data_IF_461034381246
#
_entry.id   IF_461034381246
#
_cell.length_a   1.000
_cell.length_b   1.000
_cell.length_c   1.000
_cell.angle_alpha   90.00
_cell.angle_beta   90.00
_cell.angle_gamma   90.00
#
_symmetry.space_group_name_H-M   'P 1'
#
loop_
_entity.id
_entity.type
_entity.pdbx_description
1 polymer ?
#
# COMPACT_ATOMS: atom_id res chain seq x y z
N UNK A 1 6.40 -66.47 -2.39
CA UNK A 1 5.69 -64.69 -3.40
C UNK A 1 5.75 -64.17 -2.63
N UNK A 2 6.86 -62.86 -2.45
CA UNK A 2 7.05 -61.91 -1.47
C UNK A 2 6.02 -61.01 -2.38
N UNK A 3 5.15 -60.28 -1.57
CA UNK A 3 4.45 -59.37 -2.23
C UNK A 3 5.11 -58.13 -1.81
N UNK A 4 5.72 -57.29 -3.13
CA UNK A 4 6.82 -55.95 -3.04
C UNK A 4 5.23 -54.95 -2.97
N UNK A 5 5.30 -54.77 -1.61
CA UNK A 5 4.48 -53.68 -1.49
C UNK A 5 4.50 -52.43 -2.53
N UNK A 6 4.10 -52.17 -3.26
CA UNK A 6 4.51 -50.25 -3.57
C UNK A 6 4.09 -49.80 -2.76
N UNK A 7 4.93 -49.13 -2.04
CA UNK A 7 4.22 -47.91 -1.11
C UNK A 7 4.28 -46.99 -1.95
N UNK A 8 3.06 -45.99 -2.37
CA UNK A 8 2.81 -45.06 -3.03
C UNK A 8 3.12 -43.91 -2.03
N UNK A 9 3.87 -43.38 -2.23
CA UNK A 9 4.00 -42.14 -1.07
C UNK A 9 2.96 -41.39 -1.34
N UNK A 10 2.51 -41.01 0.60
CA UNK A 10 1.46 -39.78 0.28
C UNK A 10 1.96 -38.23 -0.48
N UNK A 11 1.03 -38.07 -1.45
CA UNK A 11 1.22 -36.22 -1.97
C UNK A 11 1.94 -35.60 -1.25
N UNK A 12 2.81 -34.95 -1.28
CA UNK A 12 3.00 -33.86 -0.60
C UNK A 12 1.62 -32.75 -0.85
N UNK A 13 1.09 -32.12 0.68
CA UNK A 13 0.27 -31.24 1.01
C UNK A 13 0.24 -29.68 1.47
N UNK A 14 -0.17 -28.70 0.90
CA UNK A 14 -0.64 -27.58 1.54
C UNK A 14 -1.41 -27.48 1.89
N UNK A 15 -1.37 -26.53 3.03
CA UNK A 15 -3.31 -26.45 3.19
C UNK A 15 -3.82 -25.12 4.49
N UNK A 16 -4.10 -24.89 4.18
CA UNK A 16 -5.01 -23.76 5.67
C UNK A 16 -5.76 -24.32 6.49
N UNK A 17 -5.57 -24.37 7.81
CA UNK A 17 -6.43 -25.09 8.64
C UNK A 17 -6.54 -23.95 9.44
N UNK A 18 -7.81 -23.78 10.39
CA UNK A 18 -8.73 -24.47 10.43
C UNK A 18 -9.33 -24.76 8.39
N UNK A 19 -10.13 -25.71 7.59
CA UNK A 19 -10.18 -25.51 6.49
C UNK A 19 -12.21 -25.29 6.52
N UNK A 20 -12.46 -24.34 7.32
CA UNK A 20 -13.29 -24.04 7.60
C UNK A 20 -13.95 -23.11 8.60
N UNK A 21 -14.40 -21.63 8.41
CA UNK A 21 -14.41 -21.00 9.59
C UNK A 21 -15.55 -19.87 9.65
N UNK A 22 -16.13 -19.68 10.74
CA UNK A 22 -17.23 -19.38 10.60
C UNK A 22 -17.29 -18.19 11.83
N UNK A 23 -16.91 -16.76 11.40
CA UNK A 23 -16.89 -15.16 11.84
C UNK A 23 -17.67 -14.34 12.05
N UNK A 24 -17.99 -13.47 12.98
CA UNK A 24 -18.64 -11.98 12.59
C UNK A 24 -17.89 -11.20 12.06
N UNK A 25 -18.61 -10.16 11.62
CA UNK A 25 -18.17 -8.65 11.08
C UNK A 25 -17.30 -8.28 12.46
N UNK A 26 -16.38 -7.83 12.15
CA UNK A 26 -15.15 -7.56 13.13
C UNK A 26 -14.73 -8.58 13.76
N UNK A 27 -15.33 -9.71 13.79
CA UNK A 27 -13.94 -10.70 14.36
C UNK A 27 -12.46 -11.06 14.03
N UNK A 28 -11.58 -11.42 14.52
CA UNK A 28 -10.36 -11.95 14.07
C UNK A 28 -10.27 -13.72 13.83
N UNK A 29 -9.64 -13.95 13.02
CA UNK A 29 -9.59 -15.27 13.26
C UNK A 29 -7.68 -15.70 12.50
N UNK A 30 -7.88 -17.08 12.92
CA UNK A 30 -6.26 -17.30 12.34
C UNK A 30 -6.41 -18.96 11.69
N UNK A 31 -5.41 -18.72 10.47
CA UNK A 31 -5.27 -19.79 9.61
C UNK A 31 -4.08 -20.14 9.73
N UNK A 32 -3.72 -21.19 9.84
CA UNK A 32 -2.54 -22.24 10.13
C UNK A 32 -1.81 -22.40 8.44
N UNK A 33 -0.84 -22.25 7.97
CA UNK A 33 -0.15 -22.94 6.54
C UNK A 33 0.54 -23.74 7.22
N UNK A 34 0.31 -25.07 6.23
CA UNK A 34 1.03 -26.58 6.57
C UNK A 34 1.22 -26.78 5.70
N UNK A 35 2.02 -27.60 5.43
CA UNK A 35 2.74 -28.53 4.45
C UNK A 35 3.25 -29.84 5.20
N UNK A 36 2.37 -30.84 4.42
CA UNK A 36 2.35 -32.03 4.92
C UNK A 36 3.05 -33.07 4.44
N UNK A 37 3.44 -34.25 5.16
CA UNK A 37 4.02 -35.36 4.29
C UNK A 37 5.00 -35.54 3.08
N UNK A 38 6.07 -34.19 3.19
CA UNK A 38 7.47 -34.15 3.15
C UNK A 38 8.29 -35.48 3.51
N UNK A 39 9.00 -35.95 2.66
CA UNK A 39 9.79 -37.26 2.63
C UNK A 39 10.92 -37.20 3.74
N UNK A 40 11.51 -37.89 4.46
CA UNK A 40 12.85 -37.66 4.78
C UNK A 40 14.13 -38.03 4.66
N UNK A 41 13.96 -39.06 3.47
CA UNK A 41 14.98 -39.79 3.24
C UNK A 41 15.36 -39.24 1.60
N UNK A 42 17.07 -38.37 1.63
CA UNK A 42 17.56 -38.15 0.01
C UNK A 42 19.03 -39.40 0.46
N UNK A 43 18.57 -40.34 -0.79
CA UNK A 43 19.04 -40.59 -1.43
C UNK A 43 18.94 -42.76 -0.87
N UNK A 44 18.84 -43.30 -2.11
CA UNK A 44 19.78 -44.25 -2.58
C UNK A 44 18.72 -45.57 -2.89
N UNK A 45 17.87 -45.52 -4.04
CA UNK A 45 18.49 -46.14 -5.38
C UNK A 45 19.02 -45.54 -6.54
N UNK A 46 20.42 -46.11 -6.56
CA UNK A 46 20.98 -45.51 -7.72
C UNK A 46 19.96 -46.36 -8.88
N UNK A 47 19.25 -45.72 -10.07
CA UNK A 47 18.18 -45.91 -10.77
C UNK A 47 18.84 -47.04 -11.71
N UNK A 48 19.21 -47.84 -11.75
CA UNK A 48 19.86 -49.00 -12.18
C UNK A 48 19.73 -49.06 -13.26
N UNK A 49 18.63 -48.32 -13.93
CA UNK A 49 18.57 -48.77 -15.19
C UNK A 49 17.82 -47.23 -16.11
N UNK A 50 18.31 -46.05 -14.89
CA UNK A 50 18.75 -44.67 -16.17
C UNK A 50 19.61 -43.89 -14.90
N UNK A 51 20.61 -43.92 -14.93
CA UNK A 51 21.61 -42.71 -14.09
C UNK A 51 21.30 -41.37 -14.38
N UNK A 52 20.62 -40.81 -15.71
CA UNK A 52 20.33 -39.28 -15.81
C UNK A 52 19.17 -38.85 -15.34
N UNK A 53 18.27 -39.39 -14.67
CA UNK A 53 16.91 -38.99 -13.93
C UNK A 53 17.16 -38.64 -12.42
N UNK A 54 17.32 -37.61 -11.88
CA UNK A 54 17.29 -37.39 -10.47
C UNK A 54 16.12 -37.69 -9.78
N UNK A 55 16.57 -38.51 -8.87
CA UNK A 55 15.12 -38.95 -7.33
C UNK A 55 14.71 -37.57 -7.54
N UNK A 56 13.31 -37.42 -7.87
CA UNK A 56 12.77 -36.30 -6.80
C UNK A 56 12.30 -36.42 -5.55
N UNK A 57 13.21 -37.14 -4.78
CA UNK A 57 12.63 -37.48 -2.80
C UNK A 57 13.56 -36.93 -2.58
N UNK A 58 13.35 -36.21 -1.70
CA UNK A 58 14.55 -35.38 -0.51
C UNK A 58 13.45 -34.67 0.72
N UNK A 59 14.20 -33.85 1.29
CA UNK A 59 13.83 -32.70 2.21
C UNK A 59 13.53 -31.76 1.55
N UNK A 60 12.28 -30.82 2.42
CA UNK A 60 12.01 -29.51 1.71
C UNK A 60 12.94 -28.37 2.02
N UNK A 61 13.52 -27.77 1.12
CA UNK A 61 14.26 -26.79 1.44
C UNK A 61 13.64 -25.15 0.78
N UNK A 62 12.50 -25.35 0.12
CA UNK A 62 12.08 -24.35 -0.76
C UNK A 62 10.23 -24.02 -0.77
N UNK A 63 9.65 -23.37 -0.49
CA UNK A 63 8.32 -23.08 -0.82
C UNK A 63 7.78 -21.59 -1.02
N UNK A 64 7.70 -22.07 -2.76
CA UNK A 64 6.51 -20.48 -3.02
C UNK A 64 5.69 -20.52 -3.15
N UNK A 65 4.71 -19.61 -2.30
CA UNK A 65 3.14 -19.96 -2.36
C UNK A 65 2.37 -18.42 -2.71
N UNK A 66 1.67 -18.33 -3.43
CA UNK A 66 0.32 -16.86 -3.29
C UNK A 66 -1.23 -17.38 -2.44
N UNK A 67 -1.11 -16.87 -1.55
CA UNK A 67 -2.36 -17.08 -1.13
C UNK A 67 -3.25 -15.69 -1.20
N UNK A 68 -4.46 -16.30 -1.93
CA UNK A 68 -6.08 -15.24 -2.53
C UNK A 68 -6.89 -14.98 -1.54
N UNK A 69 -7.15 -14.01 -1.17
CA UNK A 69 -8.58 -13.95 -0.57
C UNK A 69 -9.60 -12.68 -0.93
N UNK A 70 -10.81 -12.54 -0.66
CA UNK A 70 -11.39 -11.38 -1.16
C UNK A 70 -11.41 -10.55 -0.01
N UNK A 71 -10.63 -9.26 -0.37
CA UNK A 71 -9.83 -7.88 0.31
C UNK A 71 -11.44 -7.27 0.78
N UNK A 72 -12.71 -7.47 0.11
CA UNK A 72 -14.26 -6.83 0.46
C UNK A 72 -14.97 -7.27 1.71
N UNK A 73 -14.40 -8.90 1.63
CA UNK A 73 -15.02 -9.49 3.00
C UNK A 73 -13.64 -9.89 4.06
N UNK A 74 -12.61 -9.48 3.70
CA UNK A 74 -11.79 -9.95 4.90
C UNK A 74 -10.58 -9.03 4.45
N UNK A 75 -9.85 -8.70 5.79
CA UNK A 75 -8.31 -7.67 5.82
C UNK A 75 -7.83 -8.61 6.54
N UNK A 76 -6.01 -8.51 6.26
CA UNK A 76 -5.15 -9.60 6.98
C UNK A 76 -4.70 -8.42 7.57
N UNK A 77 -4.52 -9.31 9.03
CA UNK A 77 -4.16 -8.38 10.14
C UNK A 77 -2.92 -8.65 11.01
N UNK A 78 -2.17 -9.98 10.64
CA UNK A 78 -1.30 -10.46 10.83
C UNK A 78 -0.68 -11.69 10.29
N UNK A 79 0.59 -11.83 9.94
CA UNK A 79 1.25 -13.10 9.86
C UNK A 79 2.45 -13.16 10.95
N UNK A 80 1.97 -14.15 11.15
CA UNK A 80 3.53 -14.75 12.05
C UNK A 80 3.91 -16.10 11.76
N UNK A 81 5.26 -15.60 12.12
CA UNK A 81 5.98 -17.07 11.18
C UNK A 81 5.83 -18.11 12.68
N UNK A 82 6.17 -19.42 11.98
CA UNK A 82 6.31 -20.25 13.11
C UNK A 82 8.02 -20.40 13.35
N UNK A 83 8.10 -21.51 14.30
CA UNK A 83 10.18 -21.20 14.36
C UNK A 83 10.60 -21.52 13.31
N UNK A 84 9.78 -23.12 12.36
CA UNK A 84 10.43 -23.21 10.81
C UNK A 84 9.96 -21.99 10.03
N UNK A 85 8.83 -21.19 10.19
CA UNK A 85 9.27 -19.52 9.03
C UNK A 85 10.33 -18.83 9.52
N UNK A 86 10.81 -18.43 10.88
CA UNK A 86 11.86 -17.71 10.98
C UNK A 86 13.18 -18.72 10.86
N UNK A 87 13.45 -19.77 10.74
CA UNK A 87 14.93 -20.29 9.91
C UNK A 87 14.84 -19.46 8.81
N UNK A 88 13.79 -19.58 7.69
CA UNK A 88 14.09 -19.23 6.64
C UNK A 88 15.52 -18.01 6.52
N UNK A 89 16.84 -17.80 5.73
CA UNK A 89 17.27 -17.14 5.20
C UNK A 89 16.67 -15.89 4.27
N UNK A 90 15.85 -16.10 3.16
CA UNK A 90 14.60 -15.26 2.89
C UNK A 90 13.37 -15.54 3.25
N UNK A 91 12.53 -14.22 3.57
CA UNK A 91 11.24 -14.51 3.51
C UNK A 91 10.87 -13.02 2.95
N UNK A 92 10.00 -13.13 2.10
CA UNK A 92 9.46 -12.09 1.27
C UNK A 92 7.91 -12.34 1.59
N UNK A 93 7.26 -11.64 2.01
CA UNK A 93 6.15 -11.34 2.29
C UNK A 93 5.37 -10.04 1.64
N UNK A 94 4.96 -10.17 0.56
CA UNK A 94 4.29 -8.94 -0.04
C UNK A 94 2.64 -9.13 -0.40
N UNK A 95 2.53 -8.05 0.42
CA UNK A 95 0.83 -7.64 0.60
C UNK A 95 0.78 -6.45 -0.09
N UNK A 96 -0.73 -7.08 -0.84
CA UNK A 96 -1.35 -6.37 -1.37
C UNK A 96 -3.17 -6.48 -1.47
N UNK A 97 -4.04 -5.75 -1.38
CA UNK A 97 -5.41 -6.16 -1.13
C UNK A 97 -5.82 -7.52 -1.56
N UNK A 98 -5.94 -8.17 -0.90
CA UNK A 98 -6.67 -9.65 -1.22
C UNK A 98 -5.54 -10.38 -1.43
N UNK A 99 -3.74 -10.32 -1.41
CA UNK A 99 -3.06 -11.10 -1.83
C UNK A 99 -1.95 -11.11 -0.88
N UNK A 100 -1.10 -12.58 -0.74
CA UNK A 100 -0.17 -12.49 -0.03
C UNK A 100 0.87 -13.46 -0.40
N UNK A 101 1.89 -13.33 -1.29
CA UNK A 101 3.27 -13.80 -1.26
C UNK A 101 4.28 -13.96 -0.32
N UNK A 102 4.58 -15.35 -0.02
CA UNK A 102 5.61 -15.99 0.46
C UNK A 102 6.25 -16.97 -0.30
N UNK A 103 7.81 -16.33 -0.29
CA UNK A 103 8.90 -16.77 -0.25
C UNK A 103 9.60 -17.30 0.76
N UNK A 104 10.13 -18.78 0.98
CA UNK A 104 10.30 -19.60 1.79
C UNK A 104 11.81 -20.03 1.83
N UNK A 105 12.69 -19.79 1.93
CA UNK A 105 14.56 -20.77 1.69
C UNK A 105 14.94 -21.42 2.77
N UNK A 106 15.53 -22.61 3.06
CA UNK A 106 16.79 -22.66 4.21
C UNK A 106 16.44 -24.39 4.98
N UNK A 107 16.99 -24.36 5.77
CA UNK A 107 17.29 -25.99 6.40
C UNK A 107 16.08 -27.07 5.98
N UNK A 108 16.90 -28.19 5.19
CA UNK A 108 15.95 -29.18 4.62
C UNK A 108 14.99 -29.90 5.93
N UNK A 109 13.42 -29.81 5.74
CA UNK A 109 13.10 -30.08 7.00
C UNK A 109 12.21 -31.35 6.58
N UNK A 110 11.39 -32.34 6.84
CA UNK A 110 10.64 -33.75 6.69
C UNK A 110 9.24 -33.60 7.55
N UNK A 111 8.67 -34.22 6.92
CA UNK A 111 7.19 -34.32 7.66
C UNK A 111 6.37 -33.86 7.47
N UNK A 112 5.24 -33.09 8.64
CA UNK A 112 4.61 -32.14 8.81
C UNK A 112 4.91 -30.98 9.25
N UNK A 113 4.50 -30.17 8.99
CA UNK A 113 5.09 -28.62 9.75
C UNK A 113 4.31 -27.56 9.16
N UNK A 114 4.52 -26.42 10.40
CA UNK A 114 3.58 -25.30 9.68
C UNK A 114 4.70 -24.28 9.41
N UNK A 115 4.42 -23.70 8.47
CA UNK A 115 5.13 -22.11 8.10
C UNK A 115 4.87 -20.74 8.78
N UNK A 116 3.80 -20.58 9.29
CA UNK A 116 2.99 -19.01 9.39
C UNK A 116 1.95 -19.23 10.26
N UNK A 117 1.25 -18.95 10.89
CA UNK A 117 -0.24 -18.21 11.00
C UNK A 117 -0.80 -17.18 10.38
N UNK A 118 -1.49 -16.97 9.82
CA UNK A 118 -2.02 -15.47 9.32
C UNK A 118 -3.37 -15.33 9.95
N UNK A 119 -3.62 -14.05 10.39
CA UNK A 119 -5.19 -13.48 11.09
C UNK A 119 -5.63 -13.13 9.89
N UNK A 120 -6.86 -12.74 9.94
CA UNK A 120 -8.11 -12.13 9.17
C UNK A 120 -9.11 -11.79 9.98
N UNK A 121 -9.32 -10.40 10.01
CA UNK A 121 -10.76 -9.79 9.89
C UNK A 121 -11.56 -9.48 9.18
N UNK A 122 -13.05 -9.62 9.99
CA UNK A 122 -14.02 -10.08 9.08
C UNK A 122 -14.47 -8.11 8.17
N UNK A 123 -14.64 -8.22 7.47
CA UNK A 123 -14.88 -6.79 6.92
C UNK A 123 -16.58 -6.49 6.67
N UNK A 124 -16.95 -7.36 5.56
CA UNK A 124 -18.17 -7.67 5.21
C UNK A 124 -18.94 -8.73 5.44
N UNK A 125 -20.20 -9.06 5.46
CA UNK A 125 -20.99 -9.81 5.52
C UNK A 125 -20.91 -10.84 3.80
N UNK A 126 -20.72 -12.26 4.28
CA UNK A 126 -20.01 -12.89 2.97
C UNK A 126 -19.56 -14.58 2.98
N UNK A 127 -19.42 -15.18 2.11
CA UNK A 127 -18.86 -16.51 2.14
C UNK A 127 -17.34 -16.18 0.97
N UNK A 128 -16.32 -16.42 1.46
CA UNK A 128 -15.06 -16.61 0.77
C UNK A 128 -14.23 -17.71 1.18
N UNK A 129 -13.52 -17.97 -0.25
CA UNK A 129 -12.60 -18.84 -0.07
C UNK A 129 -11.06 -17.93 0.25
N UNK A 130 -10.24 -18.80 0.76
CA UNK A 130 -8.73 -17.78 0.74
C UNK A 130 -8.50 -19.62 0.24
N UNK A 131 -7.59 -18.86 -0.58
CA UNK A 131 -6.69 -19.97 -2.02
C UNK A 131 -5.74 -20.13 -1.96
N UNK A 132 -4.94 -21.47 -2.26
CA UNK A 132 -3.25 -21.31 -2.54
C UNK A 132 -2.92 -21.45 -3.85
N UNK A 133 -2.16 -20.40 -4.47
CA UNK A 133 -2.21 -20.31 -5.61
C UNK A 133 -0.33 -20.48 -6.52
N UNK A 134 -0.26 -21.15 -7.51
CA UNK A 134 1.34 -21.26 -7.97
C UNK A 134 2.46 -21.78 -6.76
N UNK A 135 1.55 -23.07 -6.06
CA UNK A 135 2.46 -23.81 -4.43
C UNK A 135 3.66 -24.47 -5.46
N UNK A 136 4.22 -24.21 -5.03
CA UNK A 136 5.82 -24.90 -5.21
C UNK A 136 6.92 -24.92 -4.12
N UNK A 137 6.64 -26.43 -4.39
CA UNK A 137 7.48 -26.88 -2.93
C UNK A 137 8.77 -27.29 -3.75
N UNK A 138 10.08 -26.55 -3.32
CA UNK A 138 11.55 -27.47 -3.44
C UNK A 138 12.36 -28.60 -2.32
N UNK A 139 12.63 -29.15 -3.35
CA UNK A 139 14.21 -30.08 -2.76
C UNK A 139 15.25 -29.50 -1.97
N UNK A 140 16.04 -29.80 -1.33
CA UNK A 140 17.15 -29.22 -0.59
C UNK A 140 18.17 -29.31 -2.21
N UNK A 141 18.40 -29.95 -2.85
CA UNK A 141 18.67 -30.21 -4.12
C UNK A 141 18.47 -28.74 -5.43
N UNK A 142 16.62 -28.49 -4.93
CA UNK A 142 16.84 -26.90 -5.52
C UNK A 142 15.69 -27.60 -6.93
N UNK A 143 15.36 -28.95 -6.20
CA UNK A 143 14.74 -29.30 -7.56
C UNK A 143 12.77 -29.64 -7.19
N UNK A 144 11.91 -28.67 -8.56
CA UNK A 144 10.41 -28.50 -7.78
C UNK A 144 9.82 -29.84 -7.52
N UNK A 145 8.80 -30.79 -6.54
CA UNK A 145 7.85 -31.57 -6.35
C UNK A 145 7.01 -31.25 -7.32
N UNK A 146 6.64 -32.19 -8.48
CA UNK A 146 5.74 -32.19 -9.39
C UNK A 146 4.50 -32.28 -8.85
N UNK A 147 4.37 -33.44 -7.79
CA UNK A 147 3.01 -33.43 -6.82
C UNK A 147 2.91 -32.90 -5.65
N UNK A 148 1.81 -31.87 -5.62
CA UNK A 148 1.96 -30.98 -4.76
C UNK A 148 0.49 -30.68 -4.81
N UNK A 149 -0.29 -31.07 -3.77
CA UNK A 149 -1.78 -30.80 -3.43
C UNK A 149 -2.27 -29.75 -2.90
N UNK A 150 -3.04 -28.54 -2.97
CA UNK A 150 -3.36 -27.91 -2.29
C UNK A 150 -4.65 -27.94 -1.77
N UNK A 151 -4.92 -27.85 -0.94
CA UNK A 151 -6.36 -27.84 0.31
C UNK A 151 -6.75 -26.05 0.61
N UNK A 152 -7.79 -25.17 0.15
CA UNK A 152 -8.38 -23.68 0.40
C UNK A 152 -8.99 -24.24 1.61
N UNK A 153 -9.20 -22.99 2.78
CA UNK A 153 -10.02 -22.27 3.53
C UNK A 153 -11.45 -21.79 2.89
N UNK A 154 -12.45 -22.20 3.37
CA UNK A 154 -13.68 -21.63 3.27
C UNK A 154 -13.72 -20.60 4.49
N UNK A 155 -14.18 -19.42 4.38
CA UNK A 155 -14.49 -18.39 5.51
C UNK A 155 -15.87 -18.36 5.32
N UNK A 156 -16.95 -17.85 6.26
CA UNK A 156 -18.33 -17.25 6.52
C UNK A 156 -18.12 -16.27 7.38
N UNK A 157 -18.42 -15.20 7.03
CA UNK A 157 -18.68 -13.39 7.59
C UNK A 157 -20.27 -13.45 8.03
N UNK A 158 -20.68 -13.49 9.15
CA UNK A 158 -22.19 -13.41 9.64
C UNK A 158 -22.26 -12.29 9.80
N UNK A 159 -23.24 -11.43 9.49
CA UNK A 159 -23.61 -10.55 9.90
C UNK A 159 -23.74 -10.35 11.37
N UNK A 160 -23.82 -8.71 12.61
CA UNK A 160 -24.39 -9.15 13.75
C UNK A 160 -25.63 -9.55 13.55
N UNK A 161 -26.06 -10.31 14.10
CA UNK A 161 -27.46 -10.57 14.15
C UNK A 161 -27.76 -9.90 16.02
N UNK A 162 -28.27 -9.31 15.63
CA UNK A 162 -29.04 -8.46 17.03
C UNK A 162 -30.46 -8.83 17.07
N UNK A 163 -30.77 -9.86 18.14
CA UNK A 163 -32.55 -10.43 18.61
C UNK A 163 -33.03 -9.50 19.22
N UNK A 164 -33.75 -8.50 18.78
CA UNK A 164 -34.83 -7.64 19.36
C UNK A 164 -35.80 -8.45 20.27
N UNK A 165 -36.00 -8.89 21.45
CA UNK A 165 -36.88 -9.83 21.89
C UNK A 165 -37.99 -8.77 22.60
N UNK A 166 -38.73 -8.59 21.32
CA UNK A 166 -39.74 -7.51 21.17
C UNK A 166 -40.36 -8.16 22.68
N UNK A 167 -41.00 -8.09 23.69
CA UNK A 167 -41.88 -8.66 25.02
C UNK A 167 -43.29 -7.93 24.16
N UNK A 168 -43.98 -8.67 23.82
CA UNK A 168 -45.76 -7.96 23.21
C UNK A 168 -46.38 -7.67 24.64
N UNK A 169 -47.21 -6.90 25.05
CA UNK A 169 -47.94 -7.31 26.31
C UNK A 169 -49.55 -7.47 25.31
N UNK A 170 -50.33 -8.28 25.96
CA UNK A 170 -51.50 -8.82 25.44
C UNK A 170 -52.37 -7.43 24.81
N UNK A 171 -52.88 -8.03 23.41
CA UNK A 171 -53.60 -6.85 22.43
C UNK A 171 -54.44 -6.52 23.41
N UNK A 172 -54.73 -5.45 23.38
CA UNK A 172 -55.62 -4.37 22.96
C UNK A 172 -55.95 -3.55 21.96
N UNK A 173 -56.39 -4.05 20.98
CA UNK A 173 -56.83 -3.82 19.90
C UNK A 173 -56.51 -1.75 19.48
N UNK A 174 -55.65 -1.70 18.98
CA UNK A 174 -55.39 0.26 18.67
C UNK A 174 -55.02 -0.50 17.41
N UNK A 175 -55.90 0.24 16.04
CA UNK A 175 -55.65 0.71 14.99
C UNK A 175 -54.25 1.03 14.66
N UNK A 176 -53.06 0.85 14.70
CA UNK A 176 -51.68 1.30 14.30
C UNK A 176 -51.81 1.63 12.85
N UNK A 177 -51.30 3.17 12.37
CA UNK A 177 -50.80 3.65 11.41
C UNK A 177 -49.73 2.83 10.91
N UNK A 178 -49.86 2.09 9.51
CA UNK A 178 -47.74 1.65 9.20
C UNK A 178 -47.49 3.01 8.44
N UNK A 179 -46.65 3.72 9.05
CA UNK A 179 -45.95 4.68 8.40
C UNK A 179 -45.35 3.85 7.43
N UNK A 180 -45.10 4.81 6.18
CA UNK A 180 -44.58 4.54 5.02
C UNK A 180 -43.20 4.98 4.86
N UNK A 181 -41.90 3.99 4.42
CA UNK A 181 -40.70 3.88 4.71
C UNK A 181 -39.94 5.09 4.23
N UNK A 182 -39.31 4.91 5.71
CA UNK A 182 -38.56 7.00 5.45
C UNK A 182 -37.10 7.14 4.46
N UNK A 183 -37.16 8.07 3.59
CA UNK A 183 -36.01 8.13 2.93
C UNK A 183 -34.73 8.73 3.46
N UNK A 184 -33.80 7.71 3.44
CA UNK A 184 -32.15 8.43 4.14
C UNK A 184 -31.81 10.41 3.55
N UNK A 185 -32.13 11.08 4.91
CA UNK A 185 -31.52 12.69 4.70
C UNK A 185 -29.71 12.36 4.01
N UNK A 186 -29.53 13.59 3.05
CA UNK A 186 -28.75 13.45 2.13
C UNK A 186 -27.77 14.58 2.11
N UNK A 187 -26.17 14.54 3.04
CA UNK A 187 -26.25 15.97 2.84
C UNK A 187 -24.09 15.92 2.46
N UNK A 188 -24.51 17.29 1.33
CA UNK A 188 -23.06 17.29 0.81
C UNK A 188 -22.55 19.03 1.10
N UNK A 189 -21.17 19.11 0.90
CA UNK A 189 -20.76 20.78 0.85
C UNK A 189 -18.96 20.79 1.12
N UNK A 190 -19.13 21.66 1.82
CA UNK A 190 -16.88 21.77 2.18
C UNK A 190 -16.92 21.65 3.52
N UNK A 191 -15.50 21.80 3.91
CA UNK A 191 -14.78 22.12 5.13
C UNK A 191 -13.86 23.57 5.16
N UNK A 192 -14.69 24.59 5.70
CA UNK A 192 -13.25 25.41 5.48
C UNK A 192 -11.90 25.22 7.14
N UNK A 193 -11.05 25.22 6.54
CA UNK A 193 -10.15 24.97 6.83
C UNK A 193 -8.99 25.81 6.70
N UNK A 194 -7.81 26.39 7.31
CA UNK A 194 -6.46 26.90 6.91
C UNK A 194 -5.80 26.10 6.17
N UNK A 195 -5.91 24.73 5.47
CA UNK A 195 -5.00 23.97 4.66
C UNK A 195 -6.05 23.26 4.42
N UNK A 196 -5.91 22.88 2.89
CA UNK A 196 -6.24 21.22 2.07
C UNK A 196 -6.27 20.18 2.89
N UNK A 197 -7.88 19.82 3.79
CA UNK A 197 -8.00 18.96 4.51
C UNK A 197 -8.89 17.36 3.11
N UNK A 198 -8.21 16.30 3.34
CA UNK A 198 -8.77 15.27 2.93
C UNK A 198 -8.34 14.39 4.12
N UNK A 199 -9.82 12.86 3.76
CA UNK A 199 -9.93 12.20 4.71
C UNK A 199 -11.35 11.91 4.59
N UNK A 200 -12.38 11.81 5.47
CA UNK A 200 -13.65 11.42 5.18
C UNK A 200 -14.35 11.80 6.46
N UNK A 201 -15.78 12.42 5.58
CA UNK A 201 -17.13 13.33 6.96
C UNK A 201 -18.02 11.78 7.05
N UNK A 202 -18.16 12.01 8.59
CA UNK A 202 -18.88 10.70 9.70
C UNK A 202 -19.74 11.52 10.00
N UNK A 203 -21.27 11.32 9.42
CA UNK A 203 -22.42 12.27 10.27
C UNK A 203 -22.67 11.11 11.48
N UNK A 204 -23.05 11.81 13.21
CA UNK A 204 -23.48 11.46 14.20
C UNK A 204 -24.87 11.64 14.60
N UNK A 205 -25.63 10.94 15.25
CA UNK A 205 -26.57 11.43 15.90
C UNK A 205 -26.41 11.17 17.47
N UNK A 206 -26.22 11.96 18.45
CA UNK A 206 -25.60 11.62 19.63
C UNK A 206 -24.83 11.48 19.31
N UNK A 207 -24.38 9.92 19.77
CA UNK A 207 -22.75 8.83 20.09
C UNK A 207 -22.55 8.21 18.65
N UNK A 208 -24.35 7.86 17.62
CA UNK A 208 -23.88 6.92 16.83
C UNK A 208 -23.55 7.16 15.59
N UNK A 209 -22.84 6.35 14.92
CA UNK A 209 -22.09 7.04 13.45
C UNK A 209 -23.55 6.58 12.34
N UNK A 210 -24.03 7.49 11.47
CA UNK A 210 -25.40 6.90 10.98
C UNK A 210 -24.86 6.96 9.31
N UNK A 211 -23.52 7.66 8.81
CA UNK A 211 -23.28 7.52 7.50
C UNK A 211 -21.68 7.98 7.41
N UNK A 212 -21.34 7.85 6.11
CA UNK A 212 -19.76 8.27 5.92
C UNK A 212 -19.45 8.85 4.80
N UNK A 213 -18.85 9.93 4.00
CA UNK A 213 -18.48 10.12 2.84
C UNK A 213 -17.13 10.41 2.42
N UNK A 214 -16.03 10.32 1.56
CA UNK A 214 -14.88 11.04 1.34
C UNK A 214 -14.72 12.45 1.47
N UNK A 215 -14.00 12.53 1.95
CA UNK A 215 -13.44 14.57 2.09
C UNK A 215 -12.41 14.38 1.21
N UNK A 216 -12.53 15.20 0.13
CA UNK A 216 -11.17 15.60 -1.06
C UNK A 216 -11.16 16.95 -1.17
N UNK A 217 -9.96 17.34 -0.93
CA UNK A 217 -9.49 19.10 -0.99
C UNK A 217 -10.79 20.03 -0.41
N UNK A 218 -10.90 19.71 0.84
CA UNK A 218 -11.95 20.41 1.59
C UNK A 218 -13.31 20.27 1.39
N UNK A 219 -13.99 19.19 -0.18
CA UNK A 219 -15.15 19.26 -0.60
C UNK A 219 -15.32 17.60 -0.52
N UNK A 220 -16.86 18.01 0.37
CA UNK A 220 -17.71 16.18 0.67
C UNK A 220 -18.88 16.53 -0.51
N UNK A 221 -18.76 14.90 -1.04
CA UNK A 221 -19.95 14.94 -2.15
C UNK A 221 -20.21 16.00 -3.49
N UNK A 222 -21.83 16.37 -3.82
CA UNK A 222 -21.68 17.26 -4.72
C UNK A 222 -22.91 17.62 -5.11
N UNK A 223 -23.44 19.25 -5.44
CA UNK A 223 -24.92 19.50 -5.66
C UNK A 223 -25.82 18.70 -6.28
N UNK A 224 -24.97 18.11 -7.71
CA UNK A 224 -25.48 17.48 -8.87
C UNK A 224 -26.48 16.17 -8.48
N UNK A 225 -27.27 15.87 -8.84
CA UNK A 225 -27.76 14.40 -8.91
C UNK A 225 -26.93 12.99 -9.03
N UNK A 226 -25.69 13.10 -9.90
CA UNK A 226 -25.22 12.86 -10.43
C UNK A 226 -24.33 12.43 -9.13
N UNK A 227 -23.52 13.37 -8.52
CA UNK A 227 -22.57 13.70 -7.36
C UNK A 227 -22.95 12.78 -5.98
N UNK A 228 -21.87 11.75 -5.17
CA UNK A 228 -22.26 11.30 -4.44
C UNK A 228 -22.43 11.94 -3.04
N UNK A 229 -23.59 11.62 -1.98
CA UNK A 229 -23.69 12.29 -0.91
C UNK A 229 -23.83 12.20 0.19
N UNK A 230 -23.45 12.31 1.05
CA UNK A 230 -23.42 11.46 2.93
C UNK A 230 -25.11 11.10 3.19
N UNK A 231 -25.23 9.80 2.73
CA UNK A 231 -26.43 9.28 2.78
C UNK A 231 -26.74 9.00 4.79
N UNK A 232 -27.62 9.62 5.27
CA UNK A 232 -28.19 8.97 6.65
C UNK A 232 -29.05 9.18 6.88
N UNK A 233 -29.70 7.28 7.03
CA UNK A 233 -30.54 6.72 7.32
C UNK A 233 -30.56 6.71 9.31
N UNK A 234 -31.80 7.62 9.71
CA UNK A 234 -32.17 7.55 10.72
C UNK A 234 -33.66 7.56 11.27
N UNK A 235 -34.30 6.44 10.98
CA UNK A 235 -35.82 6.51 11.36
C UNK A 235 -36.35 6.66 12.44
N UNK A 236 -37.11 7.22 12.34
CA UNK A 236 -37.70 8.09 13.93
C UNK A 236 -36.85 9.05 14.56
N UNK A 237 -35.87 8.92 14.36
CA UNK A 237 -34.61 10.80 14.88
C UNK A 237 -35.22 12.21 13.85
N UNK A 238 -36.22 11.89 12.94
CA UNK A 238 -36.97 13.72 12.90
C UNK A 238 -36.51 14.27 14.21
N UNK A 239 -35.70 15.43 13.84
CA UNK A 239 -35.97 16.70 14.63
C UNK A 239 -34.28 16.86 16.10
N UNK A 240 -33.70 15.63 15.85
CA UNK A 240 -32.64 15.00 16.29
C UNK A 240 -31.12 15.87 15.64
N UNK A 241 -30.49 16.49 16.67
CA UNK A 241 -29.18 17.13 16.30
C UNK A 241 -28.38 16.12 14.96
N UNK A 242 -27.32 16.43 13.78
CA UNK A 242 -26.72 16.08 13.61
C UNK A 242 -25.52 16.66 13.54
N UNK A 243 -24.82 15.74 14.07
CA UNK A 243 -22.95 16.78 13.98
C UNK A 243 -22.30 15.79 13.08
N UNK A 244 -20.73 16.12 12.47
CA UNK A 244 -20.02 15.46 11.92
C UNK A 244 -18.84 15.55 12.36
N UNK A 245 -18.18 14.66 11.89
CA UNK A 245 -16.67 14.55 11.86
C UNK A 245 -15.84 14.63 11.03
N UNK A 246 -14.64 14.58 10.91
CA UNK A 246 -13.55 14.30 10.47
C UNK A 246 -13.09 12.99 11.05
N UNK A 247 -12.90 11.88 9.90
CA UNK A 247 -11.74 10.50 10.20
C UNK A 247 -12.55 9.98 11.59
N UNK A 248 -13.99 10.10 11.84
CA UNK A 248 -14.55 9.96 12.84
C UNK A 248 -14.67 10.46 14.50
N UNK A 249 -13.49 11.46 14.38
CA UNK A 249 -12.82 11.85 16.04
C UNK A 249 -12.84 13.57 16.02
N UNK A 250 -12.49 13.59 15.15
CA UNK A 250 -12.75 15.36 14.81
C UNK A 250 -13.74 16.03 14.29
N UNK A 251 -14.66 17.02 15.68
CA UNK A 251 -15.80 17.51 15.43
C UNK A 251 -15.50 18.77 14.52
N UNK A 252 -16.43 18.45 13.70
CA UNK A 252 -16.17 20.13 12.68
C UNK A 252 -17.80 20.69 13.26
N UNK A 253 -17.35 21.89 13.26
CA UNK A 253 -18.36 23.07 13.88
C UNK A 253 -19.03 23.13 12.35
N UNK A 254 -20.38 23.20 12.39
CA UNK A 254 -21.35 24.01 11.60
C UNK A 254 -22.15 25.20 11.47
N UNK A 255 -22.17 26.17 10.81
CA UNK A 255 -22.50 27.18 10.94
C UNK A 255 -23.92 27.28 11.03
N UNK A 256 -24.62 26.49 11.07
CA UNK A 256 -26.23 26.32 11.94
C UNK A 256 -26.36 24.82 12.54
N UNK A 257 -27.25 24.83 13.65
CA UNK A 257 -27.58 23.42 13.89
C UNK A 257 -28.37 22.73 12.86
N UNK A 258 -27.78 21.21 13.03
CA UNK A 258 -28.62 20.73 11.67
C UNK A 258 -29.23 19.52 12.38
N UNK A 259 -30.69 19.30 11.95
CA UNK A 259 -31.71 18.53 12.40
C UNK A 259 -31.80 17.69 11.31
N UNK A 260 -31.70 16.48 11.79
CA UNK A 260 -32.09 15.44 10.90
C UNK A 260 -33.50 15.51 10.77
N UNK A 261 -33.72 15.20 9.34
CA UNK A 261 -35.05 14.99 8.88
C UNK A 261 -35.37 14.11 7.29
N UNK A 262 -35.61 12.81 7.37
CA UNK A 262 -36.32 12.12 6.33
C UNK A 262 -36.23 12.42 5.08
N UNK A 263 -35.52 12.18 4.06
CA UNK A 263 -35.41 12.55 2.73
C UNK A 263 -34.65 14.22 2.18
N UNK A 264 -34.71 14.86 3.45
CA UNK A 264 -33.70 16.04 3.07
C UNK A 264 -32.65 15.92 2.52
N UNK A 265 -32.67 17.25 1.59
CA UNK A 265 -31.47 17.25 0.90
C UNK A 265 -30.81 18.61 0.99
N UNK A 266 -29.08 18.79 1.50
CA UNK A 266 -29.16 19.75 2.76
C UNK A 266 -27.34 19.86 1.70
N UNK A 267 -27.20 21.50 1.63
CA UNK A 267 -25.55 21.51 1.25
C UNK A 267 -25.51 22.12 3.02
N UNK A 268 -24.14 22.11 3.46
CA UNK A 268 -23.61 22.04 4.60
C UNK A 268 -22.29 22.56 4.45
N UNK A 269 -21.95 23.99 5.25
CA UNK A 269 -20.83 24.13 5.77
C UNK A 269 -19.93 24.20 7.10
N UNK A 270 -19.30 23.07 7.10
CA UNK A 270 -18.30 22.54 8.06
C UNK A 270 -16.96 23.27 8.69
N UNK A 271 -16.23 23.61 9.78
CA UNK A 271 -15.32 24.94 10.07
C UNK A 271 -14.15 23.42 10.65
N UNK A 272 -13.24 23.72 10.64
CA UNK A 272 -12.39 22.76 11.00
C UNK A 272 -11.83 23.81 12.35
N UNK A 273 -11.43 23.72 13.74
CA UNK A 273 -11.01 24.33 14.68
C UNK A 273 -11.33 25.83 14.72
N UNK A 274 -12.62 25.81 14.72
CA UNK A 274 -13.29 26.74 15.28
C UNK A 274 -13.33 27.85 16.86
N UNK A 275 -11.79 27.95 17.14
CA UNK A 275 -11.78 29.06 17.93
C UNK A 275 -12.08 30.26 17.64
N UNK A 276 -12.13 30.66 16.30
CA UNK A 276 -11.79 32.08 16.22
C UNK A 276 -12.63 32.72 14.79
N UNK A 277 -13.89 32.13 14.80
CA UNK A 277 -15.26 32.93 13.83
C UNK A 277 -16.16 32.86 14.12
N UNK A 278 -16.68 33.89 14.95
CA UNK A 278 -17.55 34.38 15.83
C UNK A 278 -18.34 36.22 15.20
N UNK A 279 -17.03 36.81 14.54
CA UNK A 279 -16.71 38.19 14.23
C UNK A 279 -16.85 38.83 13.17
N UNK A 280 -17.34 37.73 11.90
CA UNK A 280 -18.02 38.37 10.64
C UNK A 280 -19.24 38.06 10.37
N UNK A 281 -19.74 38.39 10.55
CA UNK A 281 -20.99 38.71 10.55
C UNK A 281 -22.30 39.68 11.52
N UNK A 282 -22.03 40.60 11.61
CA UNK A 282 -22.46 41.87 12.32
C UNK A 282 -22.03 43.29 12.09
N UNK A 283 -22.00 43.89 10.57
CA UNK A 283 -22.56 45.48 10.60
C UNK A 283 -22.15 45.79 9.21
N UNK A 284 -23.17 45.98 8.18
CA UNK A 284 -22.91 46.80 7.36
C UNK A 284 -22.92 48.15 7.94
N UNK A 285 -22.61 48.86 6.97
CA UNK A 285 -22.83 50.91 6.57
C UNK A 285 -21.69 51.86 6.91
N UNK A 286 -20.88 51.55 6.13
CA UNK A 286 -20.74 53.10 5.43
C UNK A 286 -19.86 54.12 6.11
N UNK A 287 -19.20 54.69 5.14
CA UNK A 287 -19.07 56.22 5.21
C UNK A 287 -17.08 56.81 6.12
N UNK A 288 -16.19 57.35 4.89
CA UNK A 288 -15.85 58.62 5.22
C UNK A 288 -14.01 58.92 5.86
N UNK A 289 -13.51 59.30 4.89
CA UNK A 289 -12.41 60.18 5.47
C UNK A 289 -10.78 60.43 5.48
N UNK A 290 -10.59 60.90 4.32
CA UNK A 290 -9.20 61.44 4.97
C UNK A 290 -7.72 60.83 5.46
N UNK A 291 -7.10 60.09 4.54
CA UNK A 291 -5.81 60.78 4.17
C UNK A 291 -4.85 61.22 4.90
N UNK A 292 -3.73 60.48 4.82
CA UNK A 292 -2.66 61.28 4.69
C UNK A 292 -1.25 60.00 4.59
N UNK A 293 -0.67 60.15 3.26
CA UNK A 293 0.91 59.99 3.07
C UNK A 293 2.07 60.06 3.96
N UNK A 294 2.89 58.72 3.23
CA UNK A 294 3.75 59.17 2.86
C UNK A 294 4.64 57.97 2.43
N UNK A 295 4.73 58.44 0.71
CA UNK A 295 5.97 57.54 -0.08
C UNK A 295 7.32 57.72 0.33
N UNK A 296 7.77 57.08 -0.05
CA UNK A 296 9.44 56.86 -0.69
C UNK A 296 9.78 55.57 -1.06
N UNK A 297 10.58 55.35 -2.05
CA UNK A 297 10.46 54.55 -2.90
C UNK A 297 12.21 53.69 -2.93
N UNK A 298 12.14 52.66 -4.20
CA UNK A 298 13.03 52.06 -4.20
C UNK A 298 14.50 51.34 -4.14
N UNK A 299 14.77 50.59 -4.39
CA UNK A 299 16.06 49.69 -4.63
C UNK A 299 16.48 48.44 -4.94
N UNK A 300 16.56 47.84 -6.22
CA UNK A 300 16.42 46.71 -6.84
C UNK A 300 18.11 46.25 -6.29
N UNK A 301 17.73 44.58 -6.70
CA UNK A 301 19.37 44.14 -7.06
C UNK A 301 20.50 43.42 -5.86
N UNK A 302 20.46 42.15 -5.84
CA UNK A 302 21.20 41.05 -5.72
C UNK A 302 22.55 41.22 -5.27
N UNK A 303 22.67 39.42 -4.83
CA UNK A 303 23.96 39.35 -4.86
C UNK A 303 25.16 39.34 -3.47
N UNK A 304 25.53 38.80 -2.11
CA UNK A 304 26.17 37.74 -2.35
C UNK A 304 26.86 37.23 -1.30
N UNK A 305 27.89 36.09 -1.32
CA UNK A 305 28.20 35.16 -0.12
C UNK A 305 29.15 35.62 1.04
N UNK A 306 28.99 34.81 2.38
CA UNK A 306 29.67 34.90 2.99
C UNK A 306 29.88 33.56 3.49
N UNK A 307 31.03 33.19 3.22
CA UNK A 307 32.28 31.84 4.34
C UNK A 307 32.47 32.12 5.35
N UNK A 308 32.16 31.29 6.83
CA UNK A 308 32.73 31.87 7.70
C UNK A 308 33.18 30.09 8.79
N UNK A 309 34.61 29.94 7.65
CA UNK A 309 35.06 28.79 9.00
C UNK A 309 35.91 29.21 9.94
N UNK A 310 35.70 28.55 10.98
CA UNK A 310 36.79 29.00 12.21
C UNK A 310 36.78 27.56 13.00
N UNK A 311 38.09 27.04 12.81
CA UNK A 311 39.28 26.41 13.49
C UNK A 311 38.22 24.96 14.78
N UNK A 312 39.52 24.31 14.27
CA UNK A 312 39.45 23.26 15.47
C UNK A 312 39.57 23.27 17.09
N UNK A 313 39.67 22.75 17.76
CA UNK A 313 40.26 22.42 19.12
C UNK A 313 40.22 21.04 19.53
N UNK A 314 41.33 20.21 19.94
CA UNK A 314 41.64 19.03 19.57
C UNK A 314 42.00 18.46 21.10
N UNK A 315 40.92 17.50 21.83
CA UNK A 315 41.09 16.86 23.21
C UNK A 315 40.53 15.04 22.53
N UNK A 316 41.87 14.26 22.27
CA UNK A 316 41.64 12.96 21.83
C UNK A 316 40.57 12.00 22.77
N UNK A 317 40.29 11.12 22.04
CA UNK A 317 39.27 10.03 22.38
C UNK A 317 38.91 9.19 21.22
N UNK A 318 39.79 8.03 21.13
CA UNK A 318 39.37 7.16 19.69
C UNK A 318 37.86 6.39 19.48
N UNK A 319 37.38 7.10 18.26
CA UNK A 319 35.80 6.20 17.49
C UNK A 319 36.49 6.26 16.52
N UNK A 320 36.31 5.47 15.84
CA UNK A 320 36.04 5.82 14.17
C UNK A 320 34.80 5.89 13.80
N UNK A 321 35.12 7.11 12.70
CA UNK A 321 34.36 8.80 12.63
C UNK A 321 32.89 7.77 11.73
N UNK A 322 31.77 7.45 12.61
CA UNK A 322 30.58 7.55 12.09
C UNK A 322 30.51 8.93 11.16
N UNK A 323 30.80 8.45 10.13
CA UNK A 323 30.07 9.51 8.88
C UNK A 323 28.15 9.84 9.19
N UNK A 324 27.60 10.38 9.56
CA UNK A 324 26.84 10.98 10.02
C UNK A 324 25.90 11.16 8.28
N UNK A 325 25.44 10.21 7.91
CA UNK A 325 24.76 10.59 6.84
C UNK A 325 23.75 12.08 6.82
N UNK A 326 24.27 12.35 5.88
CA UNK A 326 23.94 13.64 6.13
C UNK A 326 22.29 14.11 5.37
N UNK A 327 21.76 12.92 5.15
CA UNK A 327 20.30 12.91 4.17
C UNK A 327 19.73 11.57 4.84
N UNK A 328 19.11 11.94 5.79
CA UNK A 328 18.64 10.95 6.57
C UNK A 328 17.15 10.68 5.89
N UNK A 329 16.45 10.63 5.13
CA UNK A 329 15.76 10.93 3.95
C UNK A 329 16.07 9.75 2.87
N UNK A 330 17.39 9.70 2.44
CA UNK A 330 17.80 9.31 1.19
C UNK A 330 18.72 7.55 2.15
N UNK A 331 18.27 6.47 1.31
CA UNK A 331 18.66 5.54 1.86
C UNK A 331 20.28 5.12 1.95
N UNK A 332 20.71 4.52 3.00
CA UNK A 332 21.70 4.39 3.84
C UNK A 332 22.76 3.55 3.04
N UNK A 333 22.23 2.40 1.79
CA UNK A 333 22.86 1.69 1.16
C UNK A 333 23.52 2.39 -0.41
N UNK A 334 23.28 3.49 -0.37
CA UNK A 334 23.49 4.16 -1.51
C UNK A 334 25.16 4.69 -1.31
N UNK A 335 26.38 4.35 -2.15
CA UNK A 335 27.79 4.61 -1.91
C UNK A 335 27.85 5.88 -2.09
N UNK A 336 27.68 6.41 -3.18
CA UNK A 336 28.38 7.86 -3.12
C UNK A 336 27.57 9.09 -2.68
N UNK A 337 28.30 10.26 -1.95
CA UNK A 337 27.71 10.92 -1.53
C UNK A 337 26.43 12.04 -2.64
N UNK A 338 27.45 12.29 -3.38
CA UNK A 338 27.12 12.86 -4.74
C UNK A 338 25.48 12.07 -5.41
N UNK A 339 25.54 10.94 -4.94
CA UNK A 339 24.32 10.30 -6.06
C UNK A 339 23.17 10.66 -4.75
N UNK A 340 23.59 10.55 -3.42
CA UNK A 340 22.55 11.35 -2.22
C UNK A 340 21.78 12.15 -2.38
N UNK A 341 23.21 13.29 -2.56
CA UNK A 341 22.76 14.74 -2.88
C UNK A 341 21.56 14.78 -3.65
N UNK A 342 21.74 13.97 -5.06
CA UNK A 342 20.95 14.46 -5.67
C UNK A 342 19.09 13.52 -5.43
N UNK A 343 19.53 12.94 -4.92
CA UNK A 343 18.55 11.44 -4.65
C UNK A 343 17.44 12.45 -3.99
N UNK A 344 18.10 13.23 -2.51
CA UNK A 344 18.00 14.10 -1.40
C UNK A 344 16.99 15.04 -2.30
N UNK A 345 17.91 15.78 -3.46
CA UNK A 345 17.00 17.14 -4.10
C UNK A 345 16.00 16.81 -5.14
N UNK A 346 16.30 15.73 -5.99
CA UNK A 346 15.21 15.48 -6.65
C UNK A 346 13.90 14.74 -6.26
N UNK A 347 12.84 14.92 -7.26
CA UNK A 347 11.42 14.35 -6.64
C UNK A 347 11.52 13.13 -7.25
N UNK A 348 11.27 12.03 -6.34
CA UNK A 348 10.96 10.84 -6.68
C UNK A 348 9.38 10.87 -6.78
N UNK A 349 9.53 10.64 -8.39
CA UNK A 349 8.28 10.03 -9.35
C UNK A 349 8.05 8.41 -9.20
N UNK A 350 6.78 8.16 -9.04
CA UNK A 350 6.76 6.66 -9.01
C UNK A 350 4.97 6.45 -10.53
N UNK A 351 4.75 5.63 -10.87
CA UNK A 351 3.77 5.23 -11.75
C UNK A 351 3.02 4.13 -10.72
N UNK A 352 3.23 3.85 -10.63
CA UNK A 352 2.24 2.48 -9.23
C UNK A 352 3.11 2.14 -8.10
N UNK A 353 1.94 1.65 -7.90
CA UNK A 353 2.45 1.37 -5.96
C UNK A 353 3.37 -0.21 -6.07
N UNK A 354 3.46 -1.03 -6.58
CA UNK A 354 4.27 -1.87 -6.91
C UNK A 354 5.99 -1.69 -7.06
N UNK A 355 5.92 -0.40 -8.13
CA UNK A 355 7.68 0.15 -8.21
C UNK A 355 7.54 1.10 -6.98
N UNK A 356 6.79 1.08 -6.26
CA UNK A 356 6.80 1.60 -4.63
C UNK A 356 7.39 1.03 -4.16
N UNK A 357 7.27 -0.12 -3.98
CA UNK A 357 7.40 -1.06 -2.90
C UNK A 357 8.82 -1.71 -3.47
N UNK A 358 8.48 -2.55 -4.60
CA UNK A 358 9.91 -3.11 -5.30
C UNK A 358 11.81 -2.00 -5.59
N UNK A 359 11.15 -0.61 -5.15
CA UNK A 359 12.59 0.15 -5.76
C UNK A 359 12.22 1.42 -5.19
N UNK A 360 11.04 2.13 -4.97
CA UNK A 360 11.19 3.50 -4.75
C UNK A 360 11.72 3.59 -3.57
N UNK A 361 11.10 3.25 -2.60
CA UNK A 361 11.64 2.94 -1.25
C UNK A 361 12.72 2.40 -0.58
N UNK A 362 13.55 1.47 -1.63
CA UNK A 362 14.91 1.56 -1.68
C UNK A 362 15.79 2.77 -2.05
N UNK A 363 15.30 4.07 -2.63
CA UNK A 363 16.61 5.02 -2.87
C UNK A 363 15.42 6.39 -1.83
N UNK A 364 14.27 6.77 -1.50
CA UNK A 364 14.43 7.74 -0.58
C UNK A 364 12.85 7.28 -0.01
N UNK A 365 12.90 7.97 1.36
CA UNK A 365 11.07 7.76 2.29
C UNK A 365 9.88 8.45 1.68
N UNK A 366 10.47 9.69 1.06
CA UNK A 366 9.27 10.62 0.11
C UNK A 366 8.89 10.35 -1.02
N UNK A 367 8.36 9.93 -1.72
CA UNK A 367 7.51 9.92 -2.90
C UNK A 367 6.56 10.31 -3.55
N UNK A 368 6.37 10.65 -4.99
CA UNK A 368 4.77 11.10 -5.27
C UNK A 368 4.40 9.55 -6.13
N UNK A 369 3.27 9.50 -5.78
CA UNK A 369 2.38 8.52 -6.91
C UNK A 369 1.78 9.03 -7.67
N UNK A 370 1.78 8.79 -8.93
CA UNK A 370 0.97 9.76 -9.96
C UNK A 370 0.53 8.30 -10.66
N UNK A 371 -1.06 8.59 -10.82
CA UNK A 371 -1.72 8.08 -12.18
C UNK A 371 -1.77 8.83 -13.73
N UNK A 372 -1.66 9.98 -13.08
CA UNK A 372 -1.44 11.26 -14.36
C UNK A 372 -0.67 11.66 -15.36
N UNK A 373 -0.18 11.95 -16.13
CA UNK A 373 1.08 12.56 -16.79
C UNK A 373 1.39 14.02 -16.57
N UNK A 374 1.64 14.45 -15.60
CA UNK A 374 2.10 15.81 -15.39
C UNK A 374 2.76 16.41 -15.98
N UNK A 375 3.36 17.48 -16.06
CA UNK A 375 4.74 18.59 -16.03
C UNK A 375 5.90 18.17 -15.32
N UNK A 376 6.58 18.37 -15.90
CA UNK A 376 8.13 18.02 -15.06
C UNK A 376 8.41 19.45 -15.10
N UNK A 377 8.64 20.05 -13.94
CA UNK A 377 8.68 21.53 -13.20
C UNK A 377 9.83 21.78 -12.10
N UNK A 378 10.50 20.54 -11.94
CA UNK A 378 11.78 20.07 -11.12
C UNK A 378 12.55 19.22 -11.10
N UNK A 379 13.98 18.73 -10.60
CA UNK A 379 14.44 18.12 -10.25
C UNK A 379 13.91 16.75 -10.17
N UNK A 380 13.54 15.45 -10.91
CA UNK A 380 13.01 14.32 -10.74
C UNK A 380 13.84 13.14 -10.97
N UNK A 381 13.31 12.09 -10.03
CA UNK A 381 13.97 10.46 -10.88
C UNK A 381 12.59 10.11 -10.85
N UNK A 382 12.25 9.54 -12.39
CA UNK A 382 11.25 8.43 -12.65
C UNK A 382 11.46 7.53 -12.10
N UNK A 383 10.58 6.68 -11.49
CA UNK A 383 10.89 4.98 -11.51
C UNK A 383 9.68 4.40 -12.47
N UNK A 384 10.12 3.12 -13.04
CA UNK A 384 8.96 2.31 -13.76
C UNK A 384 8.87 2.90 -15.53
N UNK A 385 8.78 1.85 -16.14
CA UNK A 385 8.52 2.26 -17.53
C UNK A 385 7.18 2.85 -17.99
N UNK A 386 6.85 3.24 -18.85
CA UNK A 386 5.77 3.89 -19.50
C UNK A 386 4.18 3.52 -19.16
N UNK A 387 4.31 1.80 -19.08
CA UNK A 387 3.41 1.27 -18.81
C UNK A 387 2.74 1.78 -17.68
N UNK A 388 3.71 1.60 -16.42
CA UNK A 388 3.59 1.91 -15.51
C UNK A 388 2.97 3.30 -14.68
N UNK A 389 4.09 4.48 -15.92
CA UNK A 389 4.97 5.28 -15.22
C UNK A 389 3.77 6.48 -16.36
N UNK A 390 2.62 7.37 -15.89
CA UNK A 390 2.30 8.40 -17.29
C UNK A 390 3.21 9.31 -17.34
N UNK A 391 3.97 9.76 -16.65
CA UNK A 391 5.08 10.74 -17.05
C UNK A 391 5.92 9.94 -18.09
N UNK A 392 6.70 8.93 -17.84
CA UNK A 392 7.87 8.18 -19.11
C UNK A 392 6.91 8.31 -19.70
N UNK A 393 5.64 7.68 -20.03
CA UNK A 393 5.06 7.61 -21.30
C UNK A 393 5.02 9.17 -22.02
N UNK A 394 4.59 10.38 -21.51
CA UNK A 394 4.34 11.53 -22.02
C UNK A 394 5.75 11.80 -22.69
N UNK A 395 6.89 11.97 -22.04
CA UNK A 395 8.16 12.19 -22.35
C UNK A 395 9.20 11.02 -22.85
N UNK A 396 8.34 9.29 -23.49
CA UNK A 396 9.36 8.56 -23.77
C UNK A 396 10.21 8.82 -24.76
N UNK A 397 9.63 10.02 -25.67
CA UNK A 397 10.38 10.40 -27.09
C UNK A 397 11.46 11.00 -26.87
N UNK A 398 12.06 11.82 -25.49
CA UNK A 398 13.03 12.58 -25.43
C UNK A 398 14.08 11.64 -24.83
N UNK A 399 14.29 10.61 -24.31
CA UNK A 399 14.82 9.78 -23.88
C UNK A 399 15.48 8.97 -25.08
N UNK A 400 17.13 8.45 -24.47
CA UNK A 400 17.78 7.63 -25.73
C UNK A 400 17.34 6.54 -25.85
N UNK A 401 16.77 5.82 -24.77
CA UNK A 401 16.10 4.85 -24.85
C UNK A 401 14.51 4.67 -24.52
N UNK A 402 14.26 3.97 -25.65
CA UNK A 402 12.52 3.65 -25.32
C UNK A 402 12.26 2.56 -24.87
N UNK A 403 12.23 2.58 -23.60
CA UNK A 403 11.66 1.24 -22.65
C UNK A 403 10.26 1.26 -23.12
N UNK A 404 10.11 -0.39 -23.30
CA UNK A 404 8.99 -1.09 -23.42
C UNK A 404 9.05 -2.67 -22.48
N UNK A 405 7.46 -3.34 -22.84
CA UNK A 405 7.82 -4.15 -22.28
C UNK A 405 8.82 -5.64 -22.91
N UNK A 406 9.34 -5.29 -24.10
CA UNK A 406 10.00 -6.04 -24.72
C UNK A 406 11.91 -5.71 -24.66
N UNK A 407 11.56 -4.86 -24.19
CA UNK A 407 12.84 -3.63 -24.61
C UNK A 407 13.38 -3.18 -23.37
N UNK A 408 14.32 -2.71 -22.28
CA UNK A 408 15.55 -3.85 -23.03
C UNK A 408 15.77 -5.48 -22.72
N UNK A 409 14.49 -5.93 -22.35
CA UNK A 409 14.41 -7.34 -22.55
C UNK A 409 14.03 -7.43 -20.65
N UNK A 410 13.19 -9.09 -20.79
CA UNK A 410 13.47 -9.93 -19.09
C UNK A 410 14.59 -9.99 -18.26
N UNK A 411 13.82 -8.69 -17.45
CA UNK A 411 14.86 -8.90 -16.19
C UNK A 411 15.64 -7.48 -16.43
N UNK A 412 15.55 -7.20 -17.48
CA UNK A 412 16.73 -5.96 -17.67
C UNK A 412 15.96 -4.51 -17.50
N UNK A 413 16.92 -3.41 -17.02
CA UNK A 413 16.66 -2.30 -16.94
C UNK A 413 17.38 -1.50 -17.64
N UNK A 414 17.02 -0.13 -17.44
CA UNK A 414 17.88 1.08 -17.70
C UNK A 414 17.92 2.46 -17.01
N UNK A 415 19.23 2.94 -17.21
CA UNK A 415 19.32 4.16 -16.10
C UNK A 415 19.89 4.89 -16.86
N UNK A 416 19.41 6.11 -17.58
CA UNK A 416 19.72 7.29 -18.62
C UNK A 416 19.40 8.76 -17.69
N UNK A 417 19.61 9.26 -18.09
CA UNK A 417 19.75 10.88 -17.21
C UNK A 417 19.57 12.03 -18.89
N UNK A 418 18.75 12.85 -19.15
CA UNK A 418 18.27 14.07 -19.61
C UNK A 418 17.53 15.32 -18.79
N UNK A 419 17.70 16.20 -20.00
CA UNK A 419 16.97 17.47 -19.49
C UNK A 419 15.89 17.87 -20.11
N UNK A 420 14.48 18.12 -19.36
CA UNK A 420 12.96 18.23 -19.94
C UNK A 420 12.61 19.38 -19.12
N UNK A 421 12.56 20.40 -19.80
CA UNK A 421 12.01 21.68 -19.46
C UNK A 421 13.24 22.62 -18.49
N UNK A 422 14.23 22.32 -18.79
CA UNK A 422 15.61 22.75 -18.11
C UNK A 422 16.03 22.11 -16.71
N UNK A 423 15.10 20.86 -16.77
CA UNK A 423 15.21 20.23 -15.30
C UNK A 423 16.20 19.16 -15.45
N UNK A 424 17.16 18.95 -14.49
CA UNK A 424 17.70 16.76 -14.97
C UNK A 424 16.61 15.95 -14.19
N UNK A 425 16.23 14.78 -14.99
CA UNK A 425 15.62 13.96 -15.03
C UNK A 425 16.41 12.36 -15.18
N UNK A 426 16.26 11.74 -13.82
CA UNK A 426 16.75 10.46 -14.42
C UNK A 426 15.89 9.39 -14.55
N UNK A 427 16.09 8.70 -15.65
CA UNK A 427 14.89 7.47 -15.61
C UNK A 427 15.68 6.11 -14.85
N UNK A 428 14.71 5.28 -14.52
CA UNK A 428 15.24 3.81 -13.42
C UNK A 428 14.01 3.20 -14.15
N UNK A 429 14.22 2.52 -15.24
CA UNK A 429 13.02 1.52 -15.92
C UNK A 429 13.74 0.20 -16.41
N UNK A 430 12.51 -0.55 -16.34
CA UNK A 430 12.60 -1.73 -16.97
C UNK A 430 11.40 -2.21 -17.75
N UNK A 431 12.36 -3.73 -18.65
CA UNK A 431 10.78 -4.67 -19.30
C UNK A 431 9.65 -4.78 -18.36
N UNK A 432 10.38 -5.23 -17.16
CA UNK A 432 9.18 -5.82 -16.35
C UNK A 432 10.20 -5.52 -14.76
N UNK A 433 9.37 -5.78 -13.93
CA UNK A 433 9.54 -5.13 -12.73
C UNK A 433 10.94 -5.15 -12.06
N UNK A 434 11.20 -6.83 -12.61
CA UNK A 434 12.91 -6.92 -12.16
C UNK A 434 13.81 -6.22 -13.00
N UNK A 435 13.90 -5.83 -13.89
CA UNK A 435 14.36 -4.88 -14.93
C UNK A 435 14.56 -3.41 -13.81
N UNK A 436 13.41 -2.81 -13.76
CA UNK A 436 13.00 -1.76 -12.67
C UNK A 436 13.84 -1.86 -11.48
N UNK A 437 13.80 -2.82 -10.65
CA UNK A 437 14.31 -2.83 -9.32
C UNK A 437 16.08 -3.13 -9.91
N UNK A 438 16.26 -4.09 -10.90
CA UNK A 438 18.11 -3.62 -11.21
C UNK A 438 18.00 -2.38 -11.48
N UNK A 439 17.84 -1.37 -12.35
CA UNK A 439 18.14 -0.10 -12.65
C UNK A 439 18.02 0.89 -11.45
N UNK A 440 17.50 0.42 -10.24
CA UNK A 440 17.19 1.13 -8.87
C UNK A 440 18.57 0.72 -8.17
N UNK A 441 18.72 -0.94 -7.89
CA UNK A 441 19.62 -1.52 -6.80
C UNK A 441 21.58 -1.09 -7.96
N UNK A 442 21.88 -0.79 -9.13
CA UNK A 442 22.64 -0.48 -9.55
C UNK A 442 23.23 1.13 -9.29
N UNK A 443 21.93 1.74 -9.27
CA UNK A 443 21.58 3.01 -9.48
C UNK A 443 22.66 3.32 -7.92
N UNK A 444 22.10 2.95 -7.00
CA UNK A 444 22.64 2.67 -5.57
C UNK A 444 24.73 2.82 -5.47
N UNK A 445 24.79 1.78 -6.43
CA UNK A 445 26.30 1.82 -6.71
C UNK A 445 27.21 2.77 -7.38
N UNK A 446 26.50 3.99 -7.97
CA UNK A 446 26.96 4.75 -8.86
C UNK A 446 27.83 5.71 -7.90
N UNK A 447 29.04 6.17 -8.79
CA UNK A 447 30.01 6.96 -8.03
C UNK A 447 28.61 8.61 -8.56
N UNK A 448 28.74 8.81 -9.81
CA UNK A 448 28.02 10.18 -10.54
C UNK A 448 27.15 9.40 -11.46
N UNK A 449 25.77 10.37 -11.68
CA UNK A 449 25.06 9.83 -13.02
C UNK A 449 25.57 10.08 -14.20
N UNK A 450 25.02 9.01 -15.01
CA UNK A 450 25.70 8.57 -16.20
C UNK A 450 25.56 9.36 -16.92
N UNK A 451 26.45 9.58 -18.29
CA UNK A 451 26.41 10.56 -19.54
C UNK A 451 25.77 9.97 -20.82
N UNK A 452 25.43 8.32 -20.52
CA UNK A 452 25.27 7.62 -21.58
C UNK A 452 23.88 6.86 -20.35
N UNK A 453 23.32 5.87 -21.38
CA UNK A 453 22.37 5.16 -20.83
C UNK A 453 23.38 3.70 -20.41
N UNK A 454 22.90 3.49 -19.14
CA UNK A 454 23.46 2.41 -18.43
C UNK A 454 22.78 1.12 -18.68
N UNK A 455 22.91 -0.53 -19.19
CA UNK A 455 21.77 -1.31 -19.16
C UNK A 455 22.52 -2.52 -17.93
N UNK A 456 21.63 -3.08 -17.64
CA UNK A 456 21.50 -3.92 -16.34
C UNK A 456 20.29 -4.91 -16.06
N UNK A 457 21.04 -6.00 -15.61
CA UNK A 457 20.49 -7.10 -15.53
C UNK A 457 20.31 -7.86 -14.14
N UNK A 458 19.05 -8.25 -13.74
CA UNK A 458 19.15 -8.74 -12.43
C UNK A 458 19.15 -10.42 -13.02
N UNK A 459 20.67 -11.13 -12.01
CA UNK A 459 20.67 -12.19 -12.07
C UNK A 459 21.42 -13.00 -10.88
N UNK A 460 20.24 -14.25 -10.54
CA UNK A 460 21.06 -14.80 -9.20
C UNK A 460 21.05 -13.80 -7.97
N UNK A 461 19.92 -13.04 -7.89
CA UNK A 461 19.53 -12.43 -7.18
C UNK A 461 20.63 -10.76 -6.78
N UNK A 462 21.69 -10.88 -7.43
CA UNK A 462 22.64 -9.75 -8.01
C UNK A 462 22.43 -8.91 -9.46
N UNK A 463 22.51 -7.50 -9.33
CA UNK A 463 22.45 -6.56 -10.35
C UNK A 463 24.02 -6.89 -10.80
N UNK A 464 24.16 -6.65 -12.37
CA UNK A 464 25.41 -6.85 -13.11
C UNK A 464 25.23 -5.45 -14.32
N UNK A 465 26.16 -4.98 -14.63
CA UNK A 465 25.94 -4.07 -15.89
C UNK A 465 26.03 -5.11 -17.03
N UNK A 466 25.25 -4.95 -17.99
CA UNK A 466 25.51 -5.13 -19.22
C UNK A 466 25.77 -4.17 -20.76
N UNK A 467 26.21 -4.96 -21.79
CA UNK A 467 26.50 -4.10 -23.03
C UNK A 467 24.95 -3.42 -23.74
N UNK A 468 24.96 -2.82 -24.50
CA UNK A 468 23.55 -2.82 -24.79
C UNK A 468 23.22 -3.79 -25.55
N UNK A 469 21.76 -4.02 -25.14
CA UNK A 469 20.43 -5.39 -25.92
C UNK A 469 20.70 -5.55 -27.16
#
# INVERSE_FOLDING_TARGET
MSLVGICYGENITVELLPSNIEANIGDTFNLSLIVKNVPEIVKSRINIFNPNVPEEDGKCAGVDIYICYDSNILSLSNIQLSNIGESADLKMVNLSSGFISLAWLFNPVYGNFTIATISFKGLNPGETNITLKNVVISTEDGYEYKNVSTYPATVVIKPYTTTITVTVPTPNLVIGTTTPPQLPAQYYGKVISPTPLSGYIVAKIGNESYGSIPLVNNTFGGPTYLDEKLLVYAPGQDGAEVTFYLNGSILLNSSDTIYYKAGDIRNVTLYYNAENIRNVTSSSSTSSGSESTSSTSSGSESISSTSSGSSISSSGGGGSPVFKNPYPDVAPDIKSIKIKEIVHKAKLIVGSNIDVNLSAKDLKTTFVLTNKPLDIEEDCILIGGPVANPIVKKYLEIFPVKVTNEYPGKHRGVIEVTKINGHTVVLLAGSDRWGTKAAVEYFKTLEDIPDRPIFVEWRDGKVVKINRP
#
